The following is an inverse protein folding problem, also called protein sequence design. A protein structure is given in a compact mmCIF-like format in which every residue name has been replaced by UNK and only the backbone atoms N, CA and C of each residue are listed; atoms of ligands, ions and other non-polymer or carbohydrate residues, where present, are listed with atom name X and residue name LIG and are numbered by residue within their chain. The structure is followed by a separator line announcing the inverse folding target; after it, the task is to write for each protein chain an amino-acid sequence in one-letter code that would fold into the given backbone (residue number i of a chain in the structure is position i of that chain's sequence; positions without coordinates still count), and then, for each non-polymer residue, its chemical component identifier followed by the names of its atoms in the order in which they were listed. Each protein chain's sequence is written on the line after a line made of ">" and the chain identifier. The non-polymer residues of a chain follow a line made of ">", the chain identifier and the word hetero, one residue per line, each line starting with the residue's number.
data_IF_096254760722
#
_entry.id   IF_096254760722
#
_cell.length_a   1.000
_cell.length_b   1.000
_cell.length_c   1.000
_cell.angle_alpha   90.00
_cell.angle_beta   90.00
_cell.angle_gamma   90.00
#
_symmetry.space_group_name_H-M   'P 1'
#
loop_
_entity.id
_entity.type
_entity.pdbx_description
1 polymer ?
#
# COMPACT_ATOMS: atom_id res chain seq x y z
N UNK A 1 29.44 10.47 -7.90
CA UNK A 1 27.64 10.52 -7.81
C UNK A 1 27.63 9.72 -9.67
N UNK A 2 26.77 8.68 -9.51
CA UNK A 2 26.53 7.96 -10.92
C UNK A 2 25.17 8.11 -11.22
N UNK A 3 25.05 9.19 -12.37
CA UNK A 3 23.90 9.42 -13.25
C UNK A 3 23.15 8.16 -13.62
N UNK A 4 22.02 7.66 -13.15
CA UNK A 4 21.70 6.33 -13.81
C UNK A 4 20.46 7.15 -14.84
N UNK A 5 20.43 6.61 -15.81
CA UNK A 5 19.28 6.91 -17.20
C UNK A 5 18.32 6.26 -16.73
N UNK A 6 16.90 6.44 -16.62
CA UNK A 6 15.93 5.86 -15.88
C UNK A 6 14.90 5.83 -17.18
N UNK A 7 15.63 6.17 -18.12
CA UNK A 7 14.34 6.34 -19.31
C UNK A 7 14.08 4.72 -19.77
N UNK A 8 14.42 3.61 -18.97
CA UNK A 8 13.90 1.62 -19.29
C UNK A 8 13.39 1.56 -18.62
N UNK A 9 12.25 2.06 -17.63
CA UNK A 9 11.22 1.12 -17.19
C UNK A 9 10.34 1.26 -17.54
N UNK A 10 9.91 0.24 -18.45
CA UNK A 10 8.95 0.31 -19.56
C UNK A 10 7.54 1.03 -19.21
N UNK A 11 7.47 1.07 -17.96
CA UNK A 11 5.83 1.54 -17.77
C UNK A 11 6.11 1.71 -16.13
N UNK A 12 7.07 3.41 -16.50
CA UNK A 12 6.19 3.78 -14.49
C UNK A 12 5.13 3.79 -14.80
N UNK A 13 4.61 3.08 -13.16
CA UNK A 13 3.38 3.28 -12.49
C UNK A 13 2.75 4.54 -12.91
N UNK A 14 1.55 4.32 -13.80
CA UNK A 14 0.93 6.16 -14.31
C UNK A 14 0.21 6.12 -12.76
N UNK A 15 0.11 7.73 -12.55
CA UNK A 15 -0.04 8.21 -11.05
C UNK A 15 -1.52 8.26 -11.21
N UNK A 16 -1.78 7.66 -9.77
CA UNK A 16 -3.69 7.87 -9.71
C UNK A 16 -4.09 9.18 -10.22
N UNK A 17 -5.41 8.94 -10.54
CA UNK A 17 -5.93 10.19 -11.55
C UNK A 17 -6.32 10.87 -10.16
N UNK A 18 -5.72 12.00 -10.70
CA UNK A 18 -5.57 13.53 -9.91
C UNK A 18 -6.94 14.00 -9.22
N UNK A 19 -7.73 13.94 -7.78
CA UNK A 19 -8.46 13.79 -7.53
C UNK A 19 -8.94 13.18 -6.23
N UNK A 20 -8.32 12.14 -6.35
CA UNK A 20 -9.10 11.65 -4.86
C UNK A 20 -8.16 11.12 -3.75
N UNK A 21 -7.14 12.26 -3.52
CA UNK A 21 -6.06 11.91 -2.47
C UNK A 21 -5.38 13.07 -2.19
N UNK A 22 -6.37 13.86 -1.09
CA UNK A 22 -6.59 15.39 -0.36
C UNK A 22 -5.14 15.27 0.63
N UNK A 23 -3.75 15.10 0.11
CA UNK A 23 -2.69 15.03 1.13
C UNK A 23 -2.17 16.34 1.79
N UNK A 24 -3.14 16.66 1.18
CA UNK A 24 -3.32 18.53 1.97
C UNK A 24 -4.44 18.89 2.65
N UNK A 25 -4.76 18.63 3.48
CA UNK A 25 -5.48 18.69 4.66
C UNK A 25 -4.84 19.79 5.25
N UNK A 26 -5.53 21.10 5.85
CA UNK A 26 -5.30 22.00 6.78
C UNK A 26 -4.03 21.18 8.11
N UNK A 27 -3.00 21.05 8.20
CA UNK A 27 -2.89 20.19 9.23
C UNK A 27 -2.86 21.13 11.01
N UNK A 28 -3.31 19.89 11.79
CA UNK A 28 -3.74 20.13 12.55
C UNK A 28 -3.59 19.38 13.81
N UNK A 29 -2.88 19.86 15.12
CA UNK A 29 -2.07 19.13 15.88
C UNK A 29 -2.74 17.62 16.15
N UNK A 30 -4.34 17.47 16.05
CA UNK A 30 -4.99 16.13 16.20
C UNK A 30 -4.39 15.45 14.95
N UNK A 31 -4.18 15.94 14.13
CA UNK A 31 -4.07 14.94 12.65
C UNK A 31 -3.15 14.27 12.70
N UNK A 32 -1.65 15.52 12.83
CA UNK A 32 -0.57 14.99 13.14
C UNK A 32 -0.39 14.09 14.63
N UNK A 33 -1.18 14.20 15.33
CA UNK A 33 -1.16 12.64 16.54
C UNK A 33 -1.76 11.88 16.26
N UNK A 34 -2.67 11.67 15.36
CA UNK A 34 -3.12 10.18 14.75
C UNK A 34 -1.91 9.79 13.82
N UNK A 35 -1.62 10.73 12.67
CA UNK A 35 -0.22 10.25 12.15
C UNK A 35 0.85 9.49 12.62
N UNK A 36 1.27 10.08 13.86
CA UNK A 36 1.98 9.68 14.25
C UNK A 36 1.99 8.57 15.45
N UNK A 37 0.73 8.24 15.87
CA UNK A 37 0.49 7.20 16.40
C UNK A 37 0.08 5.35 15.60
N UNK A 38 -0.42 6.08 14.58
CA UNK A 38 -0.60 5.04 13.28
C UNK A 38 0.73 4.95 13.21
N UNK A 39 1.33 5.54 12.43
CA UNK A 39 3.29 5.42 12.04
C UNK A 39 3.73 4.68 12.96
N UNK A 40 3.54 5.00 14.56
CA UNK A 40 4.55 4.03 15.59
C UNK A 40 3.65 2.89 15.34
N UNK A 41 2.63 2.25 15.52
CA UNK A 41 1.82 0.96 15.19
C UNK A 41 1.88 0.48 14.37
N UNK A 42 2.14 0.56 12.95
CA UNK A 42 2.31 -0.15 11.70
C UNK A 42 4.11 -0.51 11.70
N UNK A 43 4.77 0.61 11.97
CA UNK A 43 6.39 0.17 11.92
C UNK A 43 6.41 -0.84 12.95
N UNK A 44 5.95 -1.15 14.09
CA UNK A 44 5.63 -1.84 15.24
C UNK A 44 4.74 -3.25 14.64
N UNK A 45 4.60 -3.25 13.53
CA UNK A 45 3.56 -4.65 12.86
C UNK A 45 2.65 -4.94 13.72
N UNK A 46 2.35 -3.72 13.94
CA UNK A 46 1.18 -4.05 15.31
C UNK A 46 -0.17 -3.11 15.13
N UNK A 47 -1.69 -4.11 14.05
CA UNK A 47 -2.16 -3.35 13.95
C UNK A 47 -3.63 -3.87 14.83
N UNK A 48 -4.21 -4.11 15.75
CA UNK A 48 -4.74 -4.39 17.06
C UNK A 48 -6.15 -4.98 16.55
N UNK A 49 -6.90 -4.10 16.00
CA UNK A 49 -8.08 -4.47 14.81
C UNK A 49 -7.85 -5.13 13.86
N UNK A 50 -7.04 -5.41 13.29
CA UNK A 50 -6.63 -6.22 12.15
C UNK A 50 -7.77 -7.51 11.95
N UNK A 51 -8.41 -7.74 10.94
CA UNK A 51 -9.30 -9.44 10.55
C UNK A 51 -7.83 -9.91 10.72
N UNK A 52 -8.31 -11.27 11.24
CA UNK A 52 -7.87 -12.60 11.04
C UNK A 52 -7.31 -12.84 8.95
N UNK A 53 -6.59 -13.24 8.45
CA UNK A 53 -5.73 -12.83 7.55
C UNK A 53 -5.79 -11.83 6.56
N UNK A 54 -6.38 -10.32 7.33
CA UNK A 54 -6.04 -9.05 6.68
C UNK A 54 -4.23 -9.29 6.22
N UNK A 55 -3.93 -8.88 4.82
CA UNK A 55 -4.44 -8.24 3.92
C UNK A 55 -4.78 -9.17 3.11
N UNK A 56 -4.42 -10.22 3.36
CA UNK A 56 -4.82 -11.15 2.25
C UNK A 56 -5.92 -12.52 2.57
N UNK A 57 -7.13 -12.42 2.35
CA UNK A 57 -7.66 -13.83 3.36
C UNK A 57 -7.59 -14.35 1.93
N UNK A 58 -6.57 -15.71 1.67
CA UNK A 58 -6.79 -16.67 0.71
C UNK A 58 -8.11 -17.44 0.61
N UNK A 59 -8.87 -17.20 0.77
CA UNK A 59 -10.34 -18.17 0.03
C UNK A 59 -9.35 -18.96 -0.94
N UNK A 60 -8.91 -20.36 -0.29
CA UNK A 60 -9.15 -21.53 -1.12
C UNK A 60 -10.23 -21.86 -1.65
N UNK A 61 -10.59 -21.41 -2.90
CA UNK A 61 -11.88 -22.33 -3.49
C UNK A 61 -11.50 -23.38 -4.15
N UNK A 62 -11.35 -24.31 -3.55
CA UNK A 62 -11.91 -25.58 -4.44
C UNK A 62 -12.62 -25.93 -5.44
N UNK A 63 -11.92 -24.62 -6.12
CA UNK A 63 -12.46 -24.76 -7.92
C UNK A 63 -12.09 -25.96 -8.39
N UNK A 64 -13.11 -26.99 -7.80
CA UNK A 64 -13.19 -28.46 -8.33
C UNK A 64 -13.38 -28.64 -10.02
N UNK A 65 -12.87 -27.93 -10.65
CA UNK A 65 -13.04 -27.10 -12.26
C UNK A 65 -12.37 -25.72 -12.91
N UNK A 66 -10.89 -26.07 -12.37
CA UNK A 66 -10.25 -25.59 -12.81
C UNK A 66 -8.93 -25.70 -13.73
N UNK A 67 -9.24 -27.06 -14.47
CA UNK A 67 -7.53 -27.25 -14.93
C UNK A 67 -7.58 -26.55 -15.97
N UNK A 68 -6.75 -25.36 -15.94
CA UNK A 68 -5.82 -24.30 -16.78
C UNK A 68 -4.69 -25.03 -16.71
N UNK A 69 -4.18 -26.00 -17.34
CA UNK A 69 -2.86 -26.71 -17.73
C UNK A 69 -1.42 -26.39 -16.68
N UNK A 70 -1.49 -24.90 -16.20
CA UNK A 70 -0.51 -24.62 -15.53
C UNK A 70 -0.40 -25.03 -13.82
N UNK A 71 -1.86 -26.26 -13.10
CA UNK A 71 -2.12 -26.45 -12.37
C UNK A 71 -1.42 -25.14 -11.07
N UNK A 72 -1.63 -24.25 -10.79
CA UNK A 72 -1.36 -22.55 -9.81
C UNK A 72 -2.42 -22.64 -9.70
N UNK A 73 -2.45 -22.52 -8.31
CA UNK A 73 -3.64 -21.87 -7.59
C UNK A 73 -3.60 -20.42 -7.41
N UNK A 74 -4.89 -20.15 -8.12
CA UNK A 74 -5.24 -18.61 -8.19
C UNK A 74 -5.53 -17.98 -6.76
N UNK A 75 -4.83 -16.92 -6.81
CA UNK A 75 -4.79 -16.19 -5.34
C UNK A 75 -6.15 -15.49 -5.77
N UNK A 76 -7.70 -15.56 -4.79
CA UNK A 76 -8.64 -14.85 -5.01
C UNK A 76 -8.48 -13.47 -3.81
N UNK A 77 -8.23 -12.41 -4.41
CA UNK A 77 -8.31 -11.05 -3.65
C UNK A 77 -9.93 -10.24 -3.35
N UNK A 78 -10.23 -10.29 -1.76
CA UNK A 78 -11.18 -9.79 -1.25
C UNK A 78 -11.23 -8.90 -0.75
N UNK A 79 -11.50 -7.46 -0.58
CA UNK A 79 -11.35 -6.05 -0.92
C UNK A 79 -12.27 -5.90 0.32
N UNK A 80 -11.49 -5.66 1.52
CA UNK A 80 -11.87 -5.93 3.43
C UNK A 80 -11.59 -4.22 3.88
N UNK A 81 -12.09 -4.08 4.49
CA UNK A 81 -11.87 -2.45 5.20
C UNK A 81 -12.53 -3.07 7.42
N UNK A 82 -11.49 -2.38 8.01
CA UNK A 82 -11.60 -2.30 9.05
C UNK A 82 -11.39 -1.01 10.33
N UNK A 83 -11.96 -0.59 11.39
CA UNK A 83 -11.78 0.50 12.00
C UNK A 83 -10.75 0.29 12.86
N UNK A 84 -9.22 1.11 13.23
CA UNK A 84 -8.62 1.00 14.04
C UNK A 84 -8.83 2.14 15.28
N UNK A 85 -8.52 1.56 16.18
CA UNK A 85 -8.51 2.69 17.24
C UNK A 85 -7.42 3.23 17.88
N UNK A 86 -7.07 4.40 17.81
CA UNK A 86 -6.30 5.68 18.15
C UNK A 86 -6.29 6.46 19.01
N UNK A 87 -5.23 6.19 20.11
CA UNK A 87 -5.15 6.61 21.41
C UNK A 87 -3.82 7.66 21.29
N UNK A 88 -3.97 8.66 21.18
CA UNK A 88 -3.09 9.76 21.40
C UNK A 88 -2.35 10.34 22.61
N UNK A 89 -1.11 10.94 22.79
CA UNK A 89 -0.45 10.76 23.68
C UNK A 89 -0.90 11.40 25.24
N UNK A 90 -2.35 12.08 25.24
CA UNK A 90 -2.69 12.69 26.56
C UNK A 90 -3.82 11.76 27.07
N UNK A 91 -4.07 10.25 25.73
CA UNK A 91 -5.08 9.49 26.42
C UNK A 91 -6.53 9.67 26.27
N UNK A 92 -6.81 11.03 26.28
CA UNK A 92 -8.11 11.37 26.64
C UNK A 92 -9.00 11.27 25.15
N UNK A 93 -8.28 11.48 24.46
CA UNK A 93 -8.85 11.43 23.06
C UNK A 93 -8.63 9.91 22.36
N UNK A 94 -10.10 9.89 21.77
CA UNK A 94 -10.14 8.27 20.98
C UNK A 94 -10.27 8.75 19.61
N UNK A 95 -9.61 8.48 18.85
CA UNK A 95 -9.90 8.86 17.45
C UNK A 95 -10.05 7.54 16.91
N UNK A 96 -10.53 6.93 15.68
CA UNK A 96 -11.05 6.15 15.18
C UNK A 96 -10.52 5.97 13.42
N UNK A 97 -9.50 5.42 12.57
CA UNK A 97 -9.06 5.77 11.72
C UNK A 97 -9.29 4.12 10.70
N UNK A 98 -10.12 4.38 9.51
CA UNK A 98 -10.74 3.44 8.48
C UNK A 98 -9.28 3.11 7.67
N UNK A 99 -8.90 1.04 8.02
CA UNK A 99 -7.84 0.63 7.42
C UNK A 99 -9.13 -0.03 6.08
N UNK A 100 -8.40 0.51 5.08
CA UNK A 100 -8.78 -0.39 3.48
C UNK A 100 -8.16 -1.01 2.62
N UNK A 101 -8.61 -2.39 2.38
CA UNK A 101 -7.87 -2.87 1.03
C UNK A 101 -8.61 -3.03 -0.12
N UNK A 102 -8.30 -2.45 -1.13
CA UNK A 102 -8.87 -3.03 -2.48
C UNK A 102 -8.14 -3.93 -3.01
N UNK A 103 -8.87 -4.78 -3.70
CA UNK A 103 -8.50 -5.92 -4.37
C UNK A 103 -8.45 -5.09 -5.99
N UNK A 104 -7.32 -6.10 -6.68
CA UNK A 104 -6.93 -5.56 -8.18
C UNK A 104 -8.28 -5.37 -8.82
N UNK A 105 -9.21 -6.46 -9.02
CA UNK A 105 -10.18 -5.91 -9.73
C UNK A 105 -11.71 -5.16 -9.34
N UNK A 106 -11.37 -4.45 -8.14
CA UNK A 106 -12.21 -3.44 -8.05
C UNK A 106 -11.08 -2.06 -8.15
N UNK A 107 -9.95 -1.84 -8.29
CA UNK A 107 -9.46 -1.38 -8.44
C UNK A 107 -9.17 -0.56 -9.85
N UNK A 108 -9.06 0.39 -10.08
CA UNK A 108 -9.05 1.41 -11.46
C UNK A 108 -8.01 1.32 -12.43
N UNK A 109 -7.24 0.92 -11.57
CA UNK A 109 -5.22 0.62 -11.77
C UNK A 109 -5.25 -0.75 -12.07
N UNK A 110 -6.00 -1.41 -11.90
CA UNK A 110 -5.57 -2.82 -11.58
C UNK A 110 -4.66 -3.47 -10.86
N UNK A 111 -4.20 -2.40 -10.05
CA UNK A 111 -3.19 -2.60 -8.56
C UNK A 111 -4.34 -2.60 -7.16
N UNK A 112 -3.64 -3.74 -6.35
CA UNK A 112 -4.10 -3.52 -4.87
C UNK A 112 -3.68 -2.43 -4.28
N UNK A 113 -4.89 -2.35 -2.95
CA UNK A 113 -4.50 -0.73 -2.86
C UNK A 113 -4.95 -0.90 -1.75
N UNK A 114 -3.67 0.03 -0.28
CA UNK A 114 -4.35 0.33 1.09
C UNK A 114 -4.61 1.58 1.16
N UNK A 115 -5.36 1.86 1.87
CA UNK A 115 -5.30 3.21 2.27
C UNK A 115 -5.87 3.52 4.03
N UNK A 116 -5.69 4.35 4.53
CA UNK A 116 -5.94 4.71 5.54
C UNK A 116 -6.38 6.38 6.04
N UNK A 117 -7.86 5.61 6.03
CA UNK A 117 -8.62 7.44 6.19
C UNK A 117 -9.07 7.63 7.40
N UNK A 118 -9.51 8.79 8.02
CA UNK A 118 -10.08 9.29 9.31
C UNK A 118 -11.13 10.34 9.03
N UNK A 119 -11.90 10.46 9.77
CA UNK A 119 -12.95 11.91 9.66
C UNK A 119 -12.40 13.10 9.15
N UNK A 120 -13.30 13.79 8.25
CA UNK A 120 -12.73 15.02 8.15
C UNK A 120 -13.42 15.83 9.36
N UNK A 121 -13.03 17.52 8.93
CA UNK A 121 -13.66 18.13 10.14
C UNK A 121 -14.48 18.94 9.50
N UNK A 122 -15.41 18.71 10.65
CA UNK A 122 -17.11 19.47 10.71
C UNK A 122 -18.07 18.24 10.25
N UNK A 123 -17.68 16.88 10.41
CA UNK A 123 -17.95 15.71 10.24
C UNK A 123 -18.63 15.69 11.52
N UNK A 124 -19.20 16.49 12.64
CA UNK A 124 -19.74 16.10 13.77
C UNK A 124 -20.88 14.81 13.36
N UNK A 125 -20.29 13.95 13.27
CA UNK A 125 -21.65 12.45 12.68
C UNK A 125 -20.80 11.22 12.58
N UNK A 126 -20.90 10.04 13.19
CA UNK A 126 -20.25 8.92 12.19
C UNK A 126 -21.13 8.38 11.53
N UNK A 127 -22.50 9.20 10.79
CA UNK A 127 -22.63 8.53 10.42
C UNK A 127 -22.72 8.49 8.70
N UNK A 128 -21.80 9.14 8.03
CA UNK A 128 -21.81 9.34 6.01
C UNK A 128 -19.88 8.98 5.97
N UNK A 129 -19.79 8.09 5.57
CA UNK A 129 -18.64 7.05 4.70
C UNK A 129 -18.08 8.53 3.74
N UNK A 130 -18.93 9.50 3.33
CA UNK A 130 -18.73 10.64 2.41
C UNK A 130 -17.79 11.30 2.99
N UNK A 131 -17.65 11.74 4.28
CA UNK A 131 -16.55 12.78 5.36
C UNK A 131 -15.33 11.80 5.36
N UNK A 132 -14.93 10.71 4.67
CA UNK A 132 -13.85 10.00 5.39
C UNK A 132 -12.21 11.02 4.48
N UNK A 133 -11.29 11.40 5.04
CA UNK A 133 -10.15 12.12 4.45
C UNK A 133 -9.21 10.93 4.48
N UNK A 134 -8.28 10.30 2.97
CA UNK A 134 -7.37 9.95 3.38
C UNK A 134 -6.25 10.29 3.48
N UNK A 135 -5.61 9.55 4.70
CA UNK A 135 -4.52 10.26 5.10
C UNK A 135 -3.03 9.69 4.90
N UNK A 136 -2.73 8.25 4.28
CA UNK A 136 -2.31 7.55 3.61
C UNK A 136 -2.32 6.70 2.50
N UNK A 137 -1.93 6.10 1.86
CA UNK A 137 -2.13 5.02 0.41
C UNK A 137 -0.94 4.60 -0.05
N UNK A 138 -1.04 3.23 -0.11
CA UNK A 138 -0.05 2.32 -0.61
C UNK A 138 -0.68 1.39 -2.10
N UNK A 139 -0.22 1.43 -3.19
CA UNK A 139 -0.19 0.61 -4.10
C UNK A 139 0.87 -0.28 -4.65
N UNK A 140 0.39 -1.41 -5.02
CA UNK A 140 1.49 -2.53 -5.04
C UNK A 140 0.63 -2.83 -6.58
N UNK A 141 1.82 -3.23 -7.17
CA UNK A 141 1.57 -3.78 -8.33
C UNK A 141 1.59 -5.04 -8.75
N UNK A 142 0.33 -5.89 -9.11
CA UNK A 142 -0.25 -6.89 -9.61
C UNK A 142 1.41 -7.93 -9.41
N UNK A 143 2.46 -7.54 -10.62
CA UNK A 143 3.15 -8.35 -10.64
C UNK A 143 4.12 -8.99 -9.85
N UNK A 144 4.35 -7.56 -8.59
CA UNK A 144 5.12 -8.23 -7.08
C UNK A 144 4.42 -9.45 -7.27
N UNK A 145 3.09 -9.79 -7.17
CA UNK A 145 2.43 -10.72 -6.71
C UNK A 145 2.68 -12.26 -7.50
N UNK A 146 3.05 -11.95 -8.39
CA UNK A 146 3.13 -13.25 -9.53
C UNK A 146 4.25 -13.67 -9.46
N UNK A 147 5.72 -12.70 -9.18
CA UNK A 147 6.81 -13.29 -8.28
C UNK A 147 6.51 -14.46 -7.04
N UNK A 148 6.96 -15.41 -6.72
CA UNK A 148 6.70 -16.68 -6.26
C UNK A 148 7.18 -16.35 -5.02
N UNK A 149 8.70 -15.40 -4.59
CA UNK A 149 9.39 -15.44 -4.21
C UNK A 149 8.92 -14.43 -3.25
N UNK A 150 8.52 -13.38 -4.16
CA UNK A 150 8.38 -11.63 -3.33
C UNK A 150 6.94 -12.18 -3.23
N UNK A 151 5.98 -12.56 -3.76
CA UNK A 151 4.38 -12.40 -3.84
C UNK A 151 4.69 -13.41 -2.46
N UNK A 152 5.33 -14.55 -2.50
CA UNK A 152 4.77 -14.98 -0.76
C UNK A 152 5.30 -14.56 0.59
N UNK A 153 6.14 -13.76 0.49
CA UNK A 153 7.06 -13.01 1.24
C UNK A 153 6.22 -11.95 1.84
N UNK A 154 5.21 -10.78 0.87
CA UNK A 154 4.40 -9.87 0.99
C UNK A 154 3.12 -10.11 1.73
N UNK A 155 2.55 -11.81 0.83
CA UNK A 155 1.43 -12.39 1.47
C UNK A 155 1.68 -12.38 3.00
N UNK A 156 2.55 -13.60 2.94
CA UNK A 156 3.31 -14.02 4.73
C UNK A 156 3.17 -13.35 5.61
N UNK A 157 3.96 -12.01 5.24
CA UNK A 157 4.58 -10.98 6.04
C UNK A 157 4.59 -9.73 5.81
N UNK A 158 3.11 -8.91 6.20
CA UNK A 158 2.74 -7.75 5.44
C UNK A 158 3.63 -6.17 5.86
N UNK A 159 4.61 -7.02 6.48
CA UNK A 159 5.37 -5.53 7.43
C UNK A 159 5.94 -4.71 6.24
N UNK A 160 6.17 -5.22 5.11
CA UNK A 160 6.28 -4.30 3.55
C UNK A 160 5.57 -3.31 3.45
N UNK A 161 4.31 -3.82 3.54
CA UNK A 161 3.06 -2.93 3.27
C UNK A 161 2.74 -2.19 4.64
N UNK A 162 2.64 -2.17 5.81
CA UNK A 162 2.82 -1.34 6.85
C UNK A 162 4.04 -0.64 6.55
N UNK A 163 5.48 -0.79 6.42
CA UNK A 163 5.86 -0.33 6.43
C UNK A 163 6.24 1.00 5.40
N UNK A 164 5.23 0.56 4.19
CA UNK A 164 5.12 1.74 3.04
C UNK A 164 3.90 2.39 3.64
N UNK A 165 2.89 2.19 4.07
CA UNK A 165 1.92 2.71 5.14
C UNK A 165 2.66 3.64 5.73
N UNK A 166 3.16 3.25 6.44
CA UNK A 166 3.86 4.49 7.89
C UNK A 166 4.90 5.14 7.26
N UNK A 167 5.58 4.76 6.06
CA UNK A 167 5.80 6.07 4.73
C UNK A 167 4.85 7.16 4.33
N UNK A 168 3.95 6.62 4.05
CA UNK A 168 2.96 7.20 3.09
C UNK A 168 2.45 8.43 4.36
N UNK A 169 2.21 7.95 5.36
CA UNK A 169 1.98 8.80 6.67
C UNK A 169 2.93 9.76 6.91
N UNK A 170 4.28 9.79 6.74
CA UNK A 170 5.27 10.47 7.63
C UNK A 170 5.36 11.69 6.04
N UNK A 171 5.35 10.66 4.68
CA UNK A 171 5.70 11.55 3.70
C UNK A 171 4.72 12.52 3.22
N UNK A 172 3.12 11.88 3.65
CA UNK A 172 1.87 12.49 2.95
C UNK A 172 1.89 12.09 1.28
N UNK A 173 2.42 11.21 0.95
CA UNK A 173 2.75 10.92 -0.86
C UNK A 173 1.99 9.71 -0.84
N UNK A 174 2.22 8.99 -2.05
CA UNK A 174 1.57 7.84 -2.46
C UNK A 174 3.11 6.86 -2.31
N UNK A 175 2.94 5.91 -1.88
CA UNK A 175 3.87 4.77 -2.05
C UNK A 175 3.15 3.62 -2.82
N UNK A 176 3.89 3.38 -4.23
CA UNK A 176 4.06 2.48 -4.81
C UNK A 176 5.13 1.19 -5.07
N UNK A 177 4.54 0.52 -4.18
CA UNK A 177 5.62 -1.15 -3.99
C UNK A 177 5.65 -1.64 -5.68
N UNK A 178 6.78 -1.52 -6.51
CA UNK A 178 6.99 -2.14 -7.26
C UNK A 178 8.21 -3.15 -7.71
N UNK A 179 8.50 -4.48 -8.26
CA UNK A 179 9.06 -5.09 -8.26
C UNK A 179 10.58 -4.40 -9.54
N UNK A 180 11.18 -4.36 -9.17
CA UNK A 180 12.97 -4.07 -10.08
C UNK A 180 13.22 -5.24 -10.64
N UNK A 181 13.56 -5.90 -11.46
CA UNK A 181 14.45 -6.64 -12.40
C UNK A 181 15.77 -6.00 -12.55
N UNK A 182 17.13 -6.12 -12.26
CA UNK A 182 18.02 -5.47 -12.84
C UNK A 182 18.17 -5.82 -14.10
N UNK A 183 17.86 -4.63 -14.49
CA UNK A 183 18.33 -4.88 -16.55
C UNK A 183 19.74 -4.48 -16.95
N UNK A 184 19.81 -5.87 -17.57
CA UNK A 184 21.35 -6.36 -17.75
C UNK A 184 21.76 -5.32 -19.04
N UNK A 185 21.89 -4.16 -18.02
CA UNK A 185 22.91 -2.93 -18.83
C UNK A 185 24.44 -3.62 -18.90
N UNK A 186 24.78 -4.17 -19.90
CA UNK A 186 26.03 -4.68 -21.08
C UNK A 186 27.07 -5.72 -20.31
N UNK A 187 26.77 -6.38 -20.32
CA UNK A 187 28.01 -7.88 -20.18
C UNK A 187 26.80 -9.05 -20.38
N UNK A 188 27.29 -9.79 -21.77
CA UNK A 188 26.46 -10.93 -21.87
C UNK A 188 26.17 -12.37 -21.06
N UNK A 189 26.25 -11.66 -19.80
CA UNK A 189 26.39 -12.94 -18.39
C UNK A 189 25.87 -12.87 -17.74
N UNK A 190 25.00 -12.01 -16.96
CA UNK A 190 24.21 -11.83 -16.22
C UNK A 190 22.58 -11.99 -15.66
N UNK A 191 22.76 -13.60 -16.16
CA UNK A 191 21.33 -14.29 -16.36
C UNK A 191 20.34 -14.73 -15.30
N UNK A 192 20.34 -13.95 -13.92
CA UNK A 192 20.09 -14.02 -12.81
C UNK A 192 20.19 -13.16 -11.58
N UNK A 193 20.05 -11.99 -11.92
CA UNK A 193 19.82 -11.27 -10.35
C UNK A 193 18.82 -11.62 -9.92
N UNK A 194 18.65 -11.21 -8.35
CA UNK A 194 17.61 -11.28 -7.89
C UNK A 194 16.52 -10.30 -7.80
N UNK A 195 15.25 -10.55 -8.24
CA UNK A 195 14.26 -9.31 -8.27
C UNK A 195 14.43 -8.92 -6.76
N UNK A 196 14.24 -7.32 -6.74
CA UNK A 196 14.46 -6.76 -5.89
C UNK A 196 12.77 -5.88 -5.14
N UNK A 197 12.53 -5.38 -3.94
CA UNK A 197 11.43 -4.78 -3.91
C UNK A 197 11.91 -2.77 -4.35
N UNK A 198 11.41 -2.38 -4.70
CA UNK A 198 11.16 -0.99 -4.69
C UNK A 198 10.45 -0.43 -4.58
N UNK A 199 10.51 0.34 -3.68
CA UNK A 199 9.41 1.70 -3.03
C UNK A 199 9.39 3.39 -3.86
N UNK A 200 8.58 3.27 -4.69
CA UNK A 200 8.48 4.25 -5.04
C UNK A 200 7.41 5.56 -4.05
N UNK A 201 7.87 7.16 -4.07
CA UNK A 201 7.25 7.65 -3.34
C UNK A 201 6.66 8.91 -4.34
N UNK A 202 4.83 9.05 -4.77
CA UNK A 202 4.81 10.04 -5.68
C UNK A 202 3.73 10.79 -4.92
N UNK A 203 4.64 12.37 -5.25
CA UNK A 203 3.25 13.37 -4.45
C UNK A 203 2.04 13.25 -5.17
N UNK A 204 1.21 14.39 -4.61
CA UNK A 204 -0.26 14.88 -5.12
C UNK A 204 0.02 15.41 -6.48
N UNK A 205 0.98 15.92 -7.15
CA UNK A 205 0.84 15.94 -8.30
C UNK A 205 1.33 14.98 -9.47
N UNK A 206 1.66 13.48 -9.06
CA UNK A 206 1.90 12.37 -9.65
C UNK A 206 3.84 12.85 -10.14
N UNK A 207 4.78 13.56 -9.36
CA UNK A 207 5.85 13.08 -8.93
C UNK A 207 6.49 12.77 -8.19
N UNK A 208 7.33 11.75 -9.03
CA UNK A 208 8.17 10.57 -8.05
C UNK A 208 9.38 11.65 -7.37
N UNK A 209 9.02 11.73 -6.21
CA UNK A 209 10.02 11.99 -4.99
C UNK A 209 11.25 11.64 -4.20
N UNK A 210 10.95 10.06 -4.30
CA UNK A 210 12.09 9.53 -3.70
C UNK A 210 11.80 7.72 -4.38
N UNK A 211 12.84 7.01 -4.30
CA UNK A 211 13.14 5.65 -4.38
C UNK A 211 13.92 5.15 -2.98
N UNK A 212 13.44 3.98 -2.35
CA UNK A 212 14.34 3.52 -1.25
C UNK A 212 14.01 2.11 -2.00
N UNK A 213 15.14 0.92 -2.25
CA UNK A 213 15.15 -0.60 -2.03
C UNK A 213 15.01 -1.36 -0.74
N UNK A 214 14.44 -2.25 -1.10
CA UNK A 214 14.30 -2.94 0.03
C UNK A 214 15.40 -4.65 0.20
#
# INVERSE_FOLDING_TARGET
>A
MTSYDYSRYSTTPSPPPSGSILYNLAYTDELLAIKVALRSQLKQNRLPNTPVGFPVFLRSTHSRYSYNNSGQERLDFQSQEFYQEVYTSDRRSKHVAKISFIAPHKSRTGMLQWTISVPARGSFGWQHDEDLSVIAHVQVDSKVLEDPNVGAQILANPRVVFEALADSLELGALITIAVATPTDNKGAHSRYGTPQIVLLSTDQYGHTKGQRRL
#
